data_IF_183265766764
#
_entry.id   IF_183265766764
#
_cell.length_a   1.000
_cell.length_b   1.000
_cell.length_c   1.000
_cell.angle_alpha   90.00
_cell.angle_beta   90.00
_cell.angle_gamma   90.00
#
_symmetry.space_group_name_H-M   'P 1'
#
loop_
_entity.id
_entity.type
_entity.pdbx_description
1 polymer ?
#
# COMPACT_ATOMS: atom_id res chain seq x y z
N UNK A 1 -51.64 -25.35 33.89
CA UNK A 1 -51.95 -24.31 33.02
C UNK A 1 -51.24 -23.19 33.20
N UNK A 2 -51.15 -23.00 34.27
CA UNK A 2 -50.74 -21.31 35.18
C UNK A 2 -49.20 -21.38 34.87
N UNK A 3 -48.47 -22.56 35.42
CA UNK A 3 -46.97 -22.83 35.02
C UNK A 3 -46.90 -22.27 33.47
N UNK A 4 -47.67 -23.16 32.36
CA UNK A 4 -47.19 -23.27 31.16
C UNK A 4 -47.57 -21.61 30.88
N UNK A 5 -48.48 -20.99 30.96
CA UNK A 5 -48.63 -19.04 30.66
C UNK A 5 -47.93 -18.87 31.07
N UNK A 6 -47.68 -18.74 31.93
CA UNK A 6 -46.10 -18.52 32.59
C UNK A 6 -45.01 -18.48 31.63
N UNK A 7 -44.40 -19.44 31.10
CA UNK A 7 -43.16 -19.96 30.47
C UNK A 7 -43.47 -19.43 29.24
N UNK A 8 -44.60 -19.57 28.87
CA UNK A 8 -44.60 -19.26 27.22
C UNK A 8 -44.26 -17.54 27.07
N UNK A 9 -45.02 -16.89 28.38
CA UNK A 9 -44.64 -14.91 28.60
C UNK A 9 -42.98 -14.84 28.91
N UNK A 10 -42.78 -15.68 29.36
CA UNK A 10 -41.27 -15.70 29.61
C UNK A 10 -40.62 -15.66 28.30
N UNK A 11 -40.65 -16.92 27.55
CA UNK A 11 -40.12 -17.61 26.59
C UNK A 11 -40.46 -16.13 25.28
N UNK A 12 -41.71 -15.62 25.60
CA UNK A 12 -41.70 -14.62 24.13
C UNK A 12 -40.77 -13.21 25.02
N UNK A 13 -40.89 -12.80 25.77
CA UNK A 13 -39.86 -11.75 26.43
C UNK A 13 -38.64 -12.22 25.95
N UNK A 14 -37.92 -12.69 25.95
CA UNK A 14 -36.50 -13.35 25.81
C UNK A 14 -36.55 -13.49 24.57
N UNK A 15 -37.63 -14.06 23.49
CA UNK A 15 -37.44 -13.62 21.99
C UNK A 15 -37.46 -12.34 21.65
N UNK A 16 -38.28 -11.97 22.30
CA UNK A 16 -38.27 -10.31 21.72
C UNK A 16 -36.87 -9.30 21.90
N UNK A 17 -36.60 -9.80 23.32
CA UNK A 17 -34.99 -8.87 23.65
C UNK A 17 -33.66 -9.50 22.34
N UNK A 18 -33.78 -10.70 22.33
CA UNK A 18 -32.95 -11.31 21.34
C UNK A 18 -32.83 -10.94 19.98
N UNK A 19 -34.31 -10.66 19.73
CA UNK A 19 -34.99 -10.20 18.05
C UNK A 19 -34.29 -8.59 17.88
N UNK A 20 -34.79 -7.94 19.26
CA UNK A 20 -34.30 -6.49 19.36
C UNK A 20 -32.21 -6.45 19.06
N UNK A 21 -32.18 -7.18 19.80
CA UNK A 21 -30.44 -7.46 20.28
C UNK A 21 -29.97 -7.57 18.61
N UNK A 22 -30.26 -8.77 17.82
CA UNK A 22 -29.94 -8.97 16.76
C UNK A 22 -30.15 -8.24 15.58
N UNK A 23 -31.47 -7.27 15.52
CA UNK A 23 -31.85 -6.19 14.78
C UNK A 23 -30.36 -5.01 15.08
N UNK A 24 -30.18 -4.97 16.39
CA UNK A 24 -29.14 -3.81 16.66
C UNK A 24 -27.82 -4.43 16.41
N UNK A 25 -27.26 -5.61 16.24
CA UNK A 25 -26.16 -6.24 15.32
C UNK A 25 -26.03 -6.15 14.32
N UNK A 26 -27.80 -6.24 13.22
CA UNK A 26 -27.30 -6.38 11.81
C UNK A 26 -27.47 -4.93 11.45
N UNK A 27 -27.89 -3.94 11.99
CA UNK A 27 -27.48 -2.97 11.99
C UNK A 27 -26.16 -1.86 11.56
N UNK A 28 -25.59 -2.51 13.10
CA UNK A 28 -24.01 -1.91 13.27
C UNK A 28 -23.24 -2.86 11.86
N UNK A 29 -23.62 -3.64 11.48
CA UNK A 29 -22.73 -4.94 11.12
C UNK A 29 -22.91 -4.08 9.07
N UNK A 30 -24.02 -3.67 9.20
CA UNK A 30 -24.53 -2.80 7.81
C UNK A 30 -23.63 -2.29 8.03
N UNK A 31 -23.92 -1.03 8.69
CA UNK A 31 -22.90 0.26 8.83
C UNK A 31 -22.07 0.10 8.71
N UNK A 32 -20.91 -0.68 9.13
CA UNK A 32 -19.54 -0.96 8.85
C UNK A 32 -19.25 -1.70 7.74
N UNK A 33 -20.03 -2.51 6.83
CA UNK A 33 -20.25 -3.43 5.35
C UNK A 33 -20.43 -1.90 4.75
N UNK A 34 -20.80 -1.14 4.57
CA UNK A 34 -21.01 0.11 3.91
C UNK A 34 -19.77 1.22 3.94
N UNK A 35 -19.24 0.88 5.05
CA UNK A 35 -18.10 2.34 5.77
C UNK A 35 -16.67 1.19 4.33
N UNK A 36 -16.70 0.28 4.47
CA UNK A 36 -15.68 -0.77 4.23
C UNK A 36 -15.98 -0.71 2.58
N UNK A 37 -16.84 -0.99 1.83
CA UNK A 37 -17.01 -0.76 0.86
C UNK A 37 -16.76 0.59 -0.09
N UNK A 38 -17.19 1.58 0.89
CA UNK A 38 -16.72 3.11 0.23
C UNK A 38 -15.17 3.37 0.66
N UNK A 39 -14.70 2.53 1.21
CA UNK A 39 -13.26 3.27 1.86
C UNK A 39 -12.15 2.35 0.48
N UNK A 40 -13.07 0.68 0.23
CA UNK A 40 -12.12 -0.26 -0.63
C UNK A 40 -12.66 0.64 -1.99
N UNK A 41 -13.57 1.24 -2.29
CA UNK A 41 -13.62 1.74 -3.66
C UNK A 41 -13.13 3.95 -3.96
N UNK A 42 -12.57 3.98 -3.04
CA UNK A 42 -11.67 5.36 -2.86
C UNK A 42 -10.53 4.23 -2.98
N UNK A 43 -9.48 3.57 -2.56
CA UNK A 43 -9.04 2.92 -2.40
C UNK A 43 -8.13 2.40 -3.62
N UNK A 44 -9.20 1.61 -4.68
CA UNK A 44 -9.19 1.40 -5.57
C UNK A 44 -9.08 2.49 -6.59
N UNK A 45 -10.26 3.41 -6.67
CA UNK A 45 -9.71 4.72 -7.22
C UNK A 45 -8.86 5.18 -7.63
N UNK A 46 -7.94 5.33 -6.41
CA UNK A 46 -6.38 5.81 -5.95
C UNK A 46 -5.33 4.85 -6.45
N UNK A 47 -5.34 3.88 -6.81
CA UNK A 47 -4.68 2.65 -6.80
C UNK A 47 -4.56 2.93 -8.55
N UNK A 48 -6.14 2.93 -9.19
CA UNK A 48 -5.70 3.07 -10.65
C UNK A 48 -5.24 4.36 -10.81
N UNK A 49 -5.43 5.61 -10.48
CA UNK A 49 -4.86 7.13 -10.74
C UNK A 49 -3.26 6.70 -10.68
N UNK A 50 -2.75 6.37 -9.54
CA UNK A 50 -1.46 5.66 -9.35
C UNK A 50 -0.94 4.66 -10.35
N UNK A 51 -1.48 4.11 -10.69
CA UNK A 51 -1.16 2.97 -11.94
C UNK A 51 -1.07 3.75 -13.54
N UNK A 52 -2.28 4.70 -13.97
CA UNK A 52 -2.11 5.55 -15.08
C UNK A 52 -0.82 6.47 -14.80
N UNK A 53 -0.55 6.97 -13.93
CA UNK A 53 0.58 8.24 -13.47
C UNK A 53 1.68 7.26 -13.91
N UNK A 54 2.04 5.98 -13.22
CA UNK A 54 2.73 5.39 -13.70
C UNK A 54 3.31 5.14 -14.99
N UNK A 55 2.18 4.83 -15.52
CA UNK A 55 2.53 4.10 -16.95
C UNK A 55 2.88 5.42 -17.58
N UNK A 56 1.79 6.26 -17.19
CA UNK A 56 2.59 7.93 -18.30
C UNK A 56 3.75 8.20 -18.16
N UNK A 57 4.43 7.68 -16.73
CA UNK A 57 5.69 7.94 -16.39
C UNK A 57 6.59 6.85 -17.16
N UNK A 58 6.63 6.05 -17.38
CA UNK A 58 7.16 4.77 -18.11
C UNK A 58 7.23 4.87 -19.27
N UNK A 59 6.77 5.39 -19.86
CA UNK A 59 6.42 5.44 -21.47
C UNK A 59 7.65 6.74 -21.79
N UNK A 60 8.27 7.25 -20.86
CA UNK A 60 9.26 7.67 -21.36
C UNK A 60 10.54 8.01 -20.92
N UNK A 61 10.80 6.64 -20.36
CA UNK A 61 11.78 5.59 -20.28
C UNK A 61 12.15 4.70 -21.20
N UNK A 62 13.56 4.41 -21.61
CA UNK A 62 13.64 3.08 -22.92
C UNK A 62 13.26 2.20 -22.00
N UNK A 63 13.02 0.97 -22.64
CA UNK A 63 12.90 -0.69 -22.55
C UNK A 63 13.84 -1.09 -22.09
N UNK A 64 15.16 -0.73 -22.48
CA UNK A 64 16.34 -1.70 -21.65
C UNK A 64 16.43 -1.09 -20.03
N UNK A 65 15.92 0.34 -19.77
CA UNK A 65 16.12 0.68 -18.56
C UNK A 65 15.29 0.24 -17.87
N UNK A 66 14.33 0.07 -18.01
CA UNK A 66 12.99 -0.02 -17.74
C UNK A 66 12.92 -1.60 -17.25
N UNK A 67 13.69 -2.76 -17.70
CA UNK A 67 13.62 -3.79 -17.91
C UNK A 67 14.69 -4.22 -16.60
N UNK A 68 15.92 -3.78 -17.04
CA UNK A 68 16.67 -3.49 -15.28
C UNK A 68 15.83 -3.07 -14.17
N UNK A 69 15.30 -1.81 -13.70
CA UNK A 69 14.32 -1.09 -13.16
C UNK A 69 13.21 -2.45 -12.54
N UNK A 70 13.03 -3.52 -13.55
CA UNK A 70 11.79 -4.21 -12.81
C UNK A 70 12.77 -5.28 -12.39
N UNK A 71 13.88 -5.99 -13.12
CA UNK A 71 14.55 -7.03 -12.48
C UNK A 71 15.27 -6.30 -11.15
N UNK A 72 15.46 -5.41 -11.10
CA UNK A 72 16.50 -4.43 -9.94
C UNK A 72 15.36 -4.47 -8.68
N UNK A 73 13.83 -4.35 -8.64
CA UNK A 73 12.50 -3.82 -8.18
C UNK A 73 12.03 -5.37 -7.57
N UNK A 74 11.83 -6.11 -7.73
CA UNK A 74 11.81 -7.55 -7.48
C UNK A 74 13.00 -7.98 -6.83
N UNK A 75 14.08 -8.08 -7.23
CA UNK A 75 15.32 -8.51 -6.48
C UNK A 75 15.10 -8.16 -4.84
N UNK A 76 14.94 -6.57 -4.88
CA UNK A 76 15.30 -5.67 -4.10
C UNK A 76 13.98 -5.48 -3.47
N UNK A 77 12.84 -6.08 -2.88
CA UNK A 77 11.13 -6.38 -2.52
C UNK A 77 10.40 -4.98 -2.51
N UNK A 78 10.88 -4.67 -4.26
CA UNK A 78 9.77 -3.29 -4.29
C UNK A 78 10.66 -1.95 -4.17
N UNK A 79 12.13 -1.78 -3.92
CA UNK A 79 13.09 -0.59 -3.87
C UNK A 79 14.12 -0.68 -5.23
N UNK A 80 13.50 -0.24 -6.13
CA UNK A 80 14.77 -0.04 -7.41
C UNK A 80 15.45 0.94 -7.36
N UNK A 81 15.06 2.23 -7.43
CA UNK A 81 15.71 3.08 -6.89
C UNK A 81 16.15 4.08 -5.68
N UNK A 82 17.25 4.52 -5.12
CA UNK A 82 18.14 4.94 -4.05
C UNK A 82 18.20 6.21 -4.03
N UNK A 83 18.22 7.18 -2.97
CA UNK A 83 18.65 7.98 -3.59
C UNK A 83 20.31 8.36 -2.65
N UNK A 84 21.20 9.02 -2.86
CA UNK A 84 22.39 9.46 -2.14
C UNK A 84 22.33 10.70 -0.79
N UNK A 85 22.62 9.96 0.27
CA UNK A 85 22.17 10.74 1.65
C UNK A 85 23.56 10.94 2.23
N UNK A 86 24.48 11.42 2.47
CA UNK A 86 25.44 11.85 3.12
C UNK A 86 26.51 10.41 2.72
N UNK A 87 26.76 10.75 1.32
CA UNK A 87 27.75 10.08 0.70
C UNK A 87 27.11 8.65 0.48
N UNK A 88 26.10 8.12 1.08
CA UNK A 88 25.41 6.48 1.31
C UNK A 88 24.20 6.58 0.59
N UNK A 89 24.25 5.10 -0.23
CA UNK A 89 23.31 4.47 -0.72
C UNK A 89 21.86 4.52 0.51
N UNK A 90 21.14 5.39 0.25
CA UNK A 90 19.61 4.74 1.52
C UNK A 90 19.01 3.54 1.29
N UNK A 91 19.38 2.90 0.04
CA UNK A 91 18.66 1.73 0.32
C UNK A 91 19.61 0.47 0.81
N UNK A 92 20.24 0.93 0.83
CA UNK A 92 21.47 -0.27 1.54
C UNK A 92 22.11 0.40 2.80
N UNK A 93 22.64 1.51 2.82
CA UNK A 93 23.69 2.12 3.74
C UNK A 93 25.31 1.74 3.09
N UNK A 94 25.55 1.33 2.18
CA UNK A 94 26.94 1.28 1.46
C UNK A 94 27.16 2.96 0.98
N UNK A 95 28.29 3.20 1.52
CA UNK A 95 29.41 4.61 0.87
C UNK A 95 29.52 4.45 -0.63
N UNK A 96 28.57 5.65 -1.19
CA UNK A 96 29.36 5.61 -2.64
C UNK A 96 30.29 6.65 -3.37
N UNK A 97 30.74 5.98 -3.98
CA UNK A 97 32.26 6.72 -4.55
C UNK A 97 31.90 8.17 -4.88
N UNK A 98 33.00 8.99 -5.16
CA UNK A 98 32.63 10.69 -5.23
C UNK A 98 32.62 10.75 -6.78
N UNK A 99 33.14 9.87 -7.69
CA UNK A 99 32.93 9.87 -9.01
C UNK A 99 31.51 9.44 -8.97
N UNK A 100 30.25 8.37 -8.65
CA UNK A 100 29.36 8.35 -9.02
C UNK A 100 28.13 9.31 -8.29
N UNK A 101 28.68 10.05 -7.42
CA UNK A 101 27.74 10.97 -6.91
C UNK A 101 27.73 11.97 -8.04
N UNK A 102 28.92 12.50 -8.70
CA UNK A 102 29.21 13.85 -9.58
C UNK A 102 28.39 13.14 -10.92
N UNK A 103 28.18 12.27 -10.68
CA UNK A 103 27.71 11.01 -12.21
C UNK A 103 26.20 11.13 -12.12
N UNK A 104 25.52 11.09 -10.23
CA UNK A 104 24.32 11.35 -10.33
C UNK A 104 24.06 12.36 -10.39
N UNK A 105 24.82 13.39 -9.96
CA UNK A 105 24.54 15.35 -10.39
C UNK A 105 24.27 15.55 -11.46
N UNK A 106 24.38 14.65 -11.93
CA UNK A 106 25.00 15.25 -13.97
C UNK A 106 23.86 14.52 -14.90
N UNK A 107 22.59 14.07 -13.80
CA UNK A 107 21.59 13.26 -13.94
C UNK A 107 22.17 11.95 -15.39
N UNK A 108 23.57 11.69 -15.02
CA UNK A 108 23.59 10.16 -15.51
C UNK A 108 23.10 8.51 -14.60
N UNK A 109 22.67 7.96 -15.43
CA UNK A 109 22.49 6.59 -14.95
C UNK A 109 23.45 5.97 -14.05
N UNK A 110 23.41 6.05 -12.57
CA UNK A 110 24.24 5.33 -11.68
C UNK A 110 23.83 3.96 -11.00
N UNK A 111 24.36 2.89 -10.96
CA UNK A 111 24.06 2.09 -9.91
C UNK A 111 24.80 2.11 -8.73
N UNK A 112 24.15 1.40 -7.49
CA UNK A 112 24.64 1.38 -6.30
C UNK A 112 25.80 -0.15 -6.48
N UNK A 113 26.84 0.32 -6.36
CA UNK A 113 28.55 -0.90 -6.44
C UNK A 113 27.73 -2.36 -5.63
N UNK A 114 27.15 -2.06 -4.72
CA UNK A 114 26.78 -2.92 -3.53
C UNK A 114 25.53 -3.51 -3.87
N UNK A 115 24.18 -3.05 -4.06
CA UNK A 115 23.23 -3.49 -3.99
C UNK A 115 22.33 -3.35 -5.16
N UNK A 116 22.73 -3.09 -6.41
CA UNK A 116 22.81 -2.61 -8.05
C UNK A 116 21.29 -1.64 -7.99
N UNK A 117 20.69 -0.74 -6.73
CA UNK A 117 19.62 0.16 -7.30
C UNK A 117 20.29 1.07 -7.91
N UNK A 118 19.20 1.33 -9.02
CA UNK A 118 19.68 3.50 -9.59
C UNK A 118 19.82 3.73 -8.18
N UNK A 119 20.83 4.97 -8.56
CA UNK A 119 21.15 6.26 -7.49
C UNK A 119 20.89 7.39 -8.17
N UNK A 120 20.05 8.24 -7.41
CA UNK A 120 20.27 9.69 -7.68
C UNK A 120 20.10 10.73 -6.55
N UNK A 121 20.56 11.55 -6.80
CA UNK A 121 20.59 12.30 -5.41
C UNK A 121 19.92 13.86 -6.04
N UNK A 122 18.94 14.25 -4.86
CA UNK A 122 18.26 15.43 -5.30
C UNK A 122 18.93 17.01 -5.18
N UNK A 123 18.91 18.09 -6.07
CA UNK A 123 19.64 19.29 -5.78
C UNK A 123 18.99 19.87 -4.36
N UNK A 124 19.42 19.79 -3.34
CA UNK A 124 19.53 20.42 -1.99
C UNK A 124 20.02 21.95 -2.27
#
# INVERSE_FOLDING_TARGET
LIELMSKKEELSKEIEEDKSSLDGIISELNTKKDALNAKMQEVSEEQNALKSERESVAQNIDSDTMSKYAEIYEARKGLGVAEILDNSCEGCGAMVPPQSINEALSQNIVFCGNCSRFLFKSEN
#
